data_IF_053466998922
#
_entry.id   IF_053466998922
#
_cell.length_a   1.000
_cell.length_b   1.000
_cell.length_c   1.000
_cell.angle_alpha   90.00
_cell.angle_beta   90.00
_cell.angle_gamma   90.00
#
_symmetry.space_group_name_H-M   'P 1'
#
loop_
_entity.id
_entity.type
_entity.pdbx_description
1 polymer ?
#
# COMPACT_ATOMS: atom_id res chain seq x y z
N UNK A 1 10.29 10.69 -0.54
CA UNK A 1 9.84 9.43 -1.34
C UNK A 1 7.80 10.11 -0.85
N UNK A 2 7.25 10.84 -1.89
CA UNK A 2 5.73 10.62 -1.50
C UNK A 2 5.07 9.88 -0.67
N UNK A 3 4.24 9.67 -0.16
CA UNK A 3 3.36 8.43 0.94
C UNK A 3 2.15 9.74 1.09
N UNK A 4 0.53 8.77 1.02
CA UNK A 4 -0.68 8.67 1.14
C UNK A 4 -1.11 7.81 2.12
N UNK A 5 -1.49 8.36 3.68
CA UNK A 5 -1.87 7.15 4.55
C UNK A 5 -3.62 7.51 4.30
N UNK A 6 -4.40 7.17 4.61
CA UNK A 6 -5.62 6.61 5.33
C UNK A 6 -5.96 5.58 6.15
N UNK A 7 -6.50 6.40 7.16
CA UNK A 7 -7.06 5.59 8.49
C UNK A 7 -8.13 5.67 8.71
N UNK A 8 -9.13 4.80 9.17
CA UNK A 8 -10.43 4.75 9.37
C UNK A 8 -10.22 4.15 10.95
N UNK A 9 -11.16 5.09 11.72
CA UNK A 9 -11.73 4.38 13.52
C UNK A 9 -12.16 2.83 13.20
N UNK A 10 -13.07 2.71 12.48
CA UNK A 10 -13.59 1.43 12.38
C UNK A 10 -13.28 0.88 10.65
N UNK A 11 -13.93 -0.66 10.67
CA UNK A 11 -13.57 -1.48 9.39
C UNK A 11 -14.79 -0.02 8.29
N UNK A 12 -14.15 -0.71 7.02
CA UNK A 12 -14.99 0.19 6.31
C UNK A 12 -15.15 -1.15 4.94
N UNK A 13 -15.80 -0.86 3.84
CA UNK A 13 -15.64 -1.33 2.62
C UNK A 13 -14.21 -1.15 1.51
N UNK A 14 -13.34 -1.84 1.75
CA UNK A 14 -11.90 -1.96 1.11
C UNK A 14 -12.23 -2.08 -0.18
N UNK A 15 -13.53 -3.18 -0.04
CA UNK A 15 -13.97 -4.02 -1.70
C UNK A 15 -14.42 -2.80 -2.42
N UNK A 16 -14.99 -1.63 -2.14
CA UNK A 16 -15.65 -0.58 -2.79
C UNK A 16 -14.54 0.34 -2.86
N UNK A 17 -13.80 0.55 -1.74
CA UNK A 17 -12.28 1.77 -2.51
C UNK A 17 -11.58 0.52 -3.73
N UNK A 18 -10.99 -0.22 -3.16
CA UNK A 18 -10.62 -0.81 -4.14
C UNK A 18 -10.97 -1.05 -6.00
N UNK A 19 -12.58 -1.14 -6.13
CA UNK A 19 -13.21 -1.21 -7.31
C UNK A 19 -13.25 0.47 -8.17
N UNK A 20 -13.19 1.46 -6.82
CA UNK A 20 -13.23 2.69 -6.90
C UNK A 20 -12.13 3.29 -8.07
N UNK A 21 -11.06 2.97 -6.88
CA UNK A 21 -9.72 2.62 -7.84
C UNK A 21 -9.24 2.48 -9.06
N UNK A 22 -9.62 1.44 -9.22
CA UNK A 22 -9.55 0.94 -10.39
C UNK A 22 -10.52 1.79 -11.73
N UNK A 23 -11.78 2.20 -11.27
CA UNK A 23 -12.31 2.86 -12.10
C UNK A 23 -11.29 4.19 -12.40
N UNK A 24 -11.29 4.89 -11.69
CA UNK A 24 -10.55 6.23 -11.19
C UNK A 24 -8.94 6.27 -11.74
N UNK A 25 -8.57 5.02 -12.05
CA UNK A 25 -7.16 4.31 -12.25
C UNK A 25 -7.44 2.91 -13.25
N UNK A 26 -7.49 3.14 -14.40
CA UNK A 26 -7.46 1.56 -14.82
C UNK A 26 -6.26 1.08 -15.28
N UNK A 27 -5.65 1.28 -14.83
CA UNK A 27 -3.79 0.57 -15.53
C UNK A 27 -3.40 0.39 -14.06
N UNK A 28 -4.63 0.40 -13.04
CA UNK A 28 -4.27 -0.13 -11.16
C UNK A 28 -4.12 -1.89 -11.08
N UNK A 29 -3.35 -2.10 -11.41
CA UNK A 29 -3.23 -3.81 -10.95
C UNK A 29 -3.28 -3.96 -9.62
N UNK A 30 -3.74 -5.53 -8.84
CA UNK A 30 -3.33 -6.34 -8.01
C UNK A 30 -2.25 -7.06 -8.10
N UNK A 31 -1.30 -6.97 -7.26
CA UNK A 31 0.12 -7.65 -6.99
C UNK A 31 -0.29 -9.08 -6.42
N UNK A 32 -1.06 -8.86 -5.43
CA UNK A 32 -0.94 -9.88 -3.99
C UNK A 32 -2.48 -9.79 -3.65
N UNK A 33 -3.20 -10.65 -3.13
CA UNK A 33 -4.40 -10.57 -2.30
C UNK A 33 -3.71 -10.67 -1.02
N UNK A 34 -3.02 -11.24 -0.81
CA UNK A 34 -2.20 -11.44 0.75
C UNK A 34 -0.78 -10.85 1.04
N UNK A 35 -0.20 -9.39 1.14
CA UNK A 35 0.84 -8.79 0.81
C UNK A 35 1.23 -9.64 2.31
N UNK A 36 1.20 -9.99 3.22
CA UNK A 36 1.56 -11.13 4.43
C UNK A 36 2.40 -11.91 3.79
N UNK A 37 1.42 -12.36 3.16
CA UNK A 37 1.68 -14.00 2.98
C UNK A 37 2.72 -14.03 2.28
N UNK A 38 2.76 -13.58 1.14
CA UNK A 38 3.58 -13.08 0.17
C UNK A 38 4.60 -12.52 0.41
N UNK A 39 4.99 -11.37 0.93
CA UNK A 39 6.35 -11.44 1.84
C UNK A 39 6.70 -12.03 2.76
N UNK A 40 5.95 -12.92 3.60
CA UNK A 40 6.87 -14.30 4.30
C UNK A 40 7.33 -15.31 3.45
N UNK A 41 6.63 -15.65 2.11
CA UNK A 41 7.25 -16.33 1.45
C UNK A 41 8.37 -15.94 0.29
N UNK A 42 8.69 -14.66 0.18
CA UNK A 42 9.65 -13.94 -0.44
C UNK A 42 11.17 -14.18 0.86
N UNK A 43 10.51 -13.55 1.80
CA UNK A 43 12.12 -13.59 3.09
C UNK A 43 11.61 -15.08 3.34
N UNK A 44 11.07 -15.91 2.96
CA UNK A 44 12.00 -17.43 3.29
C UNK A 44 12.54 -17.84 2.51
N UNK A 45 12.17 -17.61 1.34
CA UNK A 45 12.91 -17.90 0.15
C UNK A 45 14.34 -17.41 -0.03
N UNK A 46 14.95 -16.25 0.32
CA UNK A 46 15.33 -15.17 0.38
C UNK A 46 16.75 -16.22 1.59
N UNK A 47 16.22 -16.49 2.90
CA UNK A 47 16.82 -16.80 3.95
C UNK A 47 16.97 -18.47 3.19
N UNK A 48 16.43 -19.20 2.70
CA UNK A 48 16.93 -20.31 1.98
C UNK A 48 18.14 -20.03 0.99
N UNK A 49 18.15 -19.42 0.32
CA UNK A 49 19.16 -18.77 -1.13
C UNK A 49 20.75 -18.27 -0.34
N UNK A 50 20.36 -17.74 0.70
CA UNK A 50 21.51 -17.33 1.53
C UNK A 50 21.95 -18.38 2.67
N UNK A 51 21.63 -19.55 2.95
CA UNK A 51 21.88 -20.34 3.81
C UNK A 51 21.14 -19.79 5.10
N UNK A 52 20.66 -19.10 5.75
CA UNK A 52 19.97 -18.35 6.94
C UNK A 52 18.77 -19.57 7.01
N UNK A 53 18.44 -19.72 8.23
CA UNK A 53 17.02 -20.20 9.32
C UNK A 53 15.87 -19.42 8.55
N UNK A 54 15.06 -20.10 8.36
CA UNK A 54 13.85 -19.59 7.88
C UNK A 54 12.91 -19.53 9.12
N UNK A 55 13.29 -19.34 10.32
CA UNK A 55 13.27 -19.08 11.54
C UNK A 55 13.65 -17.68 12.24
N UNK A 56 14.16 -16.84 11.71
CA UNK A 56 14.61 -15.58 12.15
C UNK A 56 13.91 -14.16 12.45
N UNK A 57 14.48 -13.42 13.18
CA UNK A 57 13.65 -12.42 13.67
C UNK A 57 12.98 -11.55 12.58
N UNK A 58 14.13 -11.08 11.49
CA UNK A 58 12.99 -10.30 10.18
C UNK A 58 11.66 -11.05 9.77
N UNK A 59 12.17 -12.39 9.63
CA UNK A 59 11.08 -13.22 9.22
C UNK A 59 9.48 -13.36 10.39
N UNK A 60 9.88 -13.64 11.70
CA UNK A 60 9.16 -13.55 13.09
C UNK A 60 8.23 -11.73 12.81
N UNK A 61 8.67 -11.05 12.60
CA UNK A 61 8.52 -9.75 12.83
C UNK A 61 7.31 -9.48 11.52
N UNK A 62 7.66 -9.62 10.53
CA UNK A 62 6.61 -9.96 9.22
C UNK A 62 5.70 -11.14 9.49
N UNK A 63 5.78 -12.14 10.60
CA UNK A 63 4.27 -12.85 10.98
C UNK A 63 3.73 -12.05 12.01
N UNK A 64 4.38 -11.79 12.76
CA UNK A 64 3.75 -10.75 14.28
C UNK A 64 2.85 -9.78 13.60
N UNK A 65 3.37 -8.85 12.52
CA UNK A 65 2.35 -7.64 11.84
C UNK A 65 0.99 -8.11 11.05
N UNK A 66 2.00 -9.68 10.39
CA UNK A 66 0.63 -9.81 9.72
C UNK A 66 -0.66 -10.42 10.95
N UNK A 67 -0.47 -10.83 12.16
CA UNK A 67 -1.44 -11.11 12.69
C UNK A 67 -2.05 -10.02 13.19
N UNK A 68 -1.17 -9.02 13.67
CA UNK A 68 -2.06 -7.69 14.07
C UNK A 68 -2.94 -7.11 13.15
N UNK A 69 -2.25 -6.72 11.59
CA UNK A 69 -2.70 -6.02 11.14
C UNK A 69 -3.90 -7.16 9.81
N UNK A 70 -3.96 -8.36 10.19
CA UNK A 70 -4.82 -8.97 9.02
C UNK A 70 -4.18 -9.32 7.86
N UNK A 71 -5.52 -9.55 6.50
CA UNK A 71 -4.69 -9.50 5.05
C UNK A 71 -4.80 -8.17 4.94
N UNK A 72 -3.91 -7.67 4.19
CA UNK A 72 -4.11 -6.93 3.32
C UNK A 72 -3.62 -6.97 1.54
N UNK A 73 -4.54 -6.09 0.84
CA UNK A 73 -4.20 -6.18 0.05
C UNK A 73 -3.25 -5.69 -1.34
N UNK A 74 -1.99 -5.54 -2.19
CA UNK A 74 -1.38 -5.37 -2.38
C UNK A 74 -1.09 -4.88 -4.00
N UNK A 75 -1.60 -3.19 -4.37
CA UNK A 75 -2.30 -3.14 -5.55
C UNK A 75 -0.68 -2.08 -5.93
N UNK A 76 -0.49 -2.20 -7.23
CA UNK A 76 -0.03 -0.92 -8.19
C UNK A 76 -0.76 0.25 -8.70
N UNK A 77 -1.16 1.41 -8.26
CA UNK A 77 -2.02 2.17 -8.45
C UNK A 77 -1.03 2.92 -9.86
N UNK A 78 -1.32 2.91 -10.96
CA UNK A 78 -0.62 3.61 -11.93
C UNK A 78 -1.24 5.17 -11.67
N UNK A 79 -0.49 6.20 -11.23
CA UNK A 79 -0.93 7.50 -11.10
C UNK A 79 -1.03 8.20 -12.75
N UNK A 80 0.14 8.09 -13.31
CA UNK A 80 0.36 8.19 -14.30
C UNK A 80 1.23 7.36 -15.22
N UNK A 81 1.49 7.86 -16.71
CA UNK A 81 2.46 6.88 -17.50
C UNK A 81 4.06 6.27 -16.62
N UNK A 82 3.83 7.46 -16.08
CA UNK A 82 5.40 7.36 -15.14
C UNK A 82 5.61 7.19 -13.88
N UNK A 83 4.14 7.30 -13.27
CA UNK A 83 3.91 7.16 -11.95
C UNK A 83 3.38 6.32 -11.36
N UNK A 84 3.68 5.23 -10.46
CA UNK A 84 3.24 4.22 -10.07
C UNK A 84 3.51 4.43 -8.40
N UNK A 85 1.97 4.01 -7.60
CA UNK A 85 2.23 4.07 -6.10
C UNK A 85 1.90 2.84 -5.85
N UNK A 86 3.06 2.45 -5.15
CA UNK A 86 2.68 0.67 -4.05
C UNK A 86 2.11 0.91 -2.97
N UNK A 87 0.63 -0.04 -3.05
CA UNK A 87 -0.24 0.51 -2.22
C UNK A 87 -0.90 -0.81 -1.41
N UNK A 88 -1.07 -0.67 -0.01
CA UNK A 88 -1.52 -1.58 0.17
C UNK A 88 -2.87 -1.39 1.25
N UNK A 89 -3.91 -2.36 1.04
CA UNK A 89 -5.01 -1.89 1.26
C UNK A 89 -5.96 -2.77 2.41
N UNK A 90 -6.24 -2.47 3.29
CA UNK A 90 -6.63 -3.51 4.57
C UNK A 90 -8.09 -2.77 4.88
N UNK A 91 -8.95 -3.35 5.89
CA UNK A 91 -10.64 -2.75 6.29
C UNK A 91 -10.20 -1.42 7.47
N UNK A 92 -9.11 -1.12 7.81
CA UNK A 92 -8.34 0.13 8.46
C UNK A 92 -7.90 1.31 7.66
N UNK A 93 -7.40 1.03 6.61
CA UNK A 93 -7.13 1.50 5.89
C UNK A 93 -6.46 1.56 4.56
N UNK A 94 -5.36 2.60 4.33
CA UNK A 94 -4.74 2.22 2.91
C UNK A 94 -3.07 3.38 2.80
N UNK A 95 -2.43 2.55 2.66
CA UNK A 95 -0.92 3.06 2.41
C UNK A 95 -0.64 2.95 0.98
N UNK A 96 -0.36 4.37 0.32
CA UNK A 96 -0.02 4.16 -1.09
C UNK A 96 1.42 5.01 -0.99
N UNK A 97 2.37 4.67 -1.30
CA UNK A 97 4.07 4.98 -1.42
C UNK A 97 4.32 4.91 -2.99
N UNK A 98 5.58 5.75 -3.49
CA UNK A 98 5.97 5.91 -4.40
C UNK A 98 5.84 7.34 -5.14
N UNK A 99 6.25 7.60 -6.20
CA UNK A 99 6.40 8.66 -7.10
C UNK A 99 7.55 9.55 -7.09
N UNK A 100 7.94 10.59 -7.30
CA UNK A 100 8.81 11.64 -7.75
C UNK A 100 8.17 13.14 -6.66
N UNK A 101 9.28 13.56 -5.98
CA UNK A 101 8.39 14.96 -5.76
C UNK A 101 8.52 16.18 -6.68
N UNK A 102 7.51 15.72 -7.28
CA UNK A 102 7.13 16.77 -8.46
C UNK A 102 5.77 17.45 -8.58
N UNK A 103 5.64 19.06 -8.93
CA UNK A 103 4.58 19.49 -9.02
C UNK A 103 3.56 18.37 -9.62
N UNK A 104 3.96 17.91 -11.14
CA UNK A 104 2.92 16.46 -11.74
C UNK A 104 2.70 15.75 -10.73
N UNK A 105 3.38 15.70 -10.15
CA UNK A 105 2.87 13.86 -9.41
C UNK A 105 2.32 14.49 -7.91
N UNK A 106 2.26 15.72 -7.27
CA UNK A 106 1.50 16.52 -6.48
C UNK A 106 -0.06 16.33 -7.30
N UNK A 107 -0.02 16.79 -8.04
CA UNK A 107 -1.48 17.23 -8.76
C UNK A 107 -1.97 16.19 -8.82
N UNK A 108 -1.31 14.97 -9.70
CA UNK A 108 -2.10 13.80 -9.77
C UNK A 108 -2.85 12.63 -8.62
N UNK A 109 -1.52 12.64 -7.56
CA UNK A 109 -2.13 12.56 -6.43
C UNK A 109 -3.32 12.80 -5.95
N UNK A 110 -3.31 14.22 -6.10
CA UNK A 110 -4.62 14.77 -5.55
C UNK A 110 -6.04 14.09 -5.81
N UNK A 111 -6.21 13.84 -7.03
CA UNK A 111 -7.15 12.88 -7.53
C UNK A 111 -7.53 11.76 -6.45
N UNK A 112 -6.65 11.05 -6.28
CA UNK A 112 -6.23 9.77 -5.13
C UNK A 112 -7.00 10.42 -4.20
N UNK A 113 -5.77 11.64 -3.52
CA UNK A 113 -6.67 12.12 -2.37
C UNK A 113 -8.24 12.26 -2.24
N UNK A 114 -8.77 12.49 -3.36
CA UNK A 114 -9.98 13.32 -3.42
C UNK A 114 -11.22 12.24 -3.64
N UNK A 115 -10.30 10.94 -4.28
CA UNK A 115 -10.93 9.33 -4.36
C UNK A 115 -11.00 9.00 -2.29
N UNK A 116 -9.94 9.07 -1.74
CA UNK A 116 -10.05 8.42 -0.90
C UNK A 116 -10.91 9.16 0.46
N UNK A 117 -11.14 10.68 0.48
CA UNK A 117 -11.84 11.83 1.34
C UNK A 117 -13.12 11.22 1.03
N UNK A 118 -13.72 10.58 0.27
CA UNK A 118 -14.84 9.79 -0.29
C UNK A 118 -15.48 8.47 0.93
N UNK A 119 -14.66 8.12 1.43
CA UNK A 119 -14.31 6.81 2.66
C UNK A 119 -14.44 7.47 3.65
N UNK A 120 -14.36 6.66 5.08
CA UNK A 120 -14.49 7.32 6.39
C UNK A 120 -12.90 6.91 7.07
N UNK A 121 -11.67 7.61 6.19
CA UNK A 121 -10.50 7.70 6.34
C UNK A 121 -9.83 9.12 6.81
N UNK A 122 -9.06 8.88 7.66
CA UNK A 122 -8.59 10.03 7.88
C UNK A 122 -6.95 10.20 7.27
N UNK A 123 -6.78 11.07 6.39
CA UNK A 123 -6.03 11.20 4.94
C UNK A 123 -4.88 11.98 5.88
N UNK A 124 -3.52 11.50 5.81
CA UNK A 124 -2.58 11.85 6.12
C UNK A 124 -1.38 11.73 4.59
N UNK A 125 -0.51 12.95 3.87
CA UNK A 125 0.06 12.70 2.77
C UNK A 125 1.56 13.64 2.81
N UNK A 126 2.38 13.28 3.02
CA UNK A 126 3.44 13.64 2.70
C UNK A 126 4.48 13.54 1.01
N UNK A 127 5.17 14.79 1.43
CA UNK A 127 6.31 14.49 0.52
C UNK A 127 7.96 15.18 1.04
N UNK A 128 8.61 13.69 0.81
CA UNK A 128 9.71 13.83 1.45
C UNK A 128 10.45 15.23 0.93
N UNK A 129 11.48 16.30 1.80
CA UNK A 129 11.30 17.76 1.00
C UNK A 129 10.93 18.74 2.14
N UNK A 130 9.93 18.58 2.96
CA UNK A 130 9.72 19.73 4.26
C UNK A 130 11.35 19.38 4.69
N UNK A 131 11.91 19.79 5.04
CA UNK A 131 13.27 20.69 5.62
C UNK A 131 14.19 21.45 5.24
#
# INVERSE_FOLDING_TARGET
>A
MPFVLGKADSAFDSDALVQRLREAFPQTTIISDDYYADRVSREKAIARQQGMPVDCAPIRSTQEAALKHGTQRHLSIAISDETSLDTRIDKMGILAVGGQDTIKCRTEIQKLIDILTTFPLQIEASWDGDK
#
